data_IF_078784229483
#
_entry.id   IF_078784229483
#
_cell.length_a   1.000
_cell.length_b   1.000
_cell.length_c   1.000
_cell.angle_alpha   90.00
_cell.angle_beta   90.00
_cell.angle_gamma   90.00
#
_symmetry.space_group_name_H-M   'P 1'
#
loop_
_entity.id
_entity.type
_entity.pdbx_description
1 polymer ?
#
# COMPACT_ATOMS: atom_id res chain seq x y z
N UNK A 1 57.55 -47.07 -40.89
CA UNK A 1 56.51 -47.17 -39.30
C UNK A 1 56.14 -45.90 -38.77
N UNK A 2 55.13 -44.95 -39.30
CA UNK A 2 55.09 -43.64 -38.63
C UNK A 2 53.76 -43.75 -37.83
N UNK A 3 54.31 -43.59 -36.77
CA UNK A 3 52.97 -43.15 -35.72
C UNK A 3 52.43 -42.32 -35.63
N UNK A 4 51.24 -42.13 -35.85
CA UNK A 4 50.80 -40.09 -35.78
C UNK A 4 50.15 -40.22 -34.03
N UNK A 5 50.83 -39.07 -33.43
CA UNK A 5 49.89 -38.87 -32.03
C UNK A 5 48.77 -37.96 -32.81
N UNK A 6 47.67 -38.19 -32.47
CA UNK A 6 46.40 -37.60 -32.08
C UNK A 6 46.27 -36.61 -30.65
N UNK A 7 46.60 -35.28 -30.99
CA UNK A 7 46.76 -34.36 -29.88
C UNK A 7 45.15 -34.22 -29.92
N UNK A 8 43.83 -34.30 -28.89
CA UNK A 8 42.97 -33.96 -28.91
C UNK A 8 43.02 -32.96 -28.14
N UNK A 9 42.59 -31.87 -28.31
CA UNK A 9 42.40 -30.61 -27.81
C UNK A 9 41.20 -30.15 -27.62
N UNK A 10 40.87 -30.73 -26.14
CA UNK A 10 39.63 -30.17 -25.36
C UNK A 10 39.39 -28.91 -24.56
N UNK A 11 38.72 -28.47 -25.92
CA UNK A 11 38.17 -26.85 -25.45
C UNK A 11 37.06 -26.67 -24.76
N UNK A 12 37.41 -26.54 -22.80
CA UNK A 12 36.37 -26.68 -21.94
C UNK A 12 35.81 -25.39 -22.30
N UNK A 13 34.73 -25.26 -22.45
CA UNK A 13 33.71 -24.24 -22.87
C UNK A 13 32.84 -24.21 -21.37
N UNK A 14 33.59 -23.15 -20.38
CA UNK A 14 33.08 -22.53 -19.39
C UNK A 14 32.11 -21.97 -19.10
N UNK A 15 30.69 -22.02 -19.69
CA UNK A 15 29.66 -21.50 -19.19
C UNK A 15 29.63 -20.86 -18.38
N UNK A 16 29.89 -19.49 -18.22
CA UNK A 16 29.88 -18.73 -17.24
C UNK A 16 28.33 -18.41 -17.17
N UNK A 17 27.48 -19.28 -16.04
CA UNK A 17 26.06 -18.73 -15.39
C UNK A 17 26.18 -17.27 -14.72
N UNK A 18 26.03 -15.97 -15.39
CA UNK A 18 25.51 -15.21 -15.19
C UNK A 18 24.55 -15.45 -13.98
N UNK A 19 24.61 -15.30 -12.91
CA UNK A 19 23.21 -14.92 -12.00
C UNK A 19 22.93 -13.39 -12.08
N UNK A 20 22.15 -13.34 -12.82
CA UNK A 20 21.35 -12.31 -12.64
C UNK A 20 20.89 -12.63 -11.26
N UNK A 21 21.36 -11.80 -10.38
CA UNK A 21 20.82 -11.62 -9.10
C UNK A 21 19.53 -10.21 -9.38
N UNK A 22 18.39 -10.95 -9.42
CA UNK A 22 17.05 -10.07 -9.19
C UNK A 22 17.46 -9.36 -7.81
N UNK A 23 17.73 -8.52 -7.96
CA UNK A 23 17.56 -7.51 -6.98
C UNK A 23 16.31 -6.58 -6.55
N UNK A 24 15.29 -7.21 -5.53
CA UNK A 24 14.12 -7.41 -5.56
C UNK A 24 13.72 -5.25 -5.45
N UNK A 25 12.81 -5.02 -5.84
CA UNK A 25 12.67 -3.49 -5.69
C UNK A 25 12.85 -3.16 -4.06
N UNK A 26 13.28 -1.75 -4.42
CA UNK A 26 13.30 -1.25 -2.68
C UNK A 26 12.20 -0.91 -2.32
N UNK A 27 12.28 -0.61 -0.91
CA UNK A 27 10.53 -0.19 0.00
C UNK A 27 10.20 1.33 -0.68
N UNK A 28 11.32 2.35 -1.49
CA UNK A 28 11.21 3.60 -2.28
C UNK A 28 10.27 3.15 -3.16
N UNK A 29 11.05 2.35 -4.42
CA UNK A 29 10.84 2.18 -5.45
C UNK A 29 9.08 1.67 -5.70
N UNK A 30 8.52 0.85 -4.55
CA UNK A 30 7.41 0.11 -4.70
C UNK A 30 6.50 1.30 -4.27
N UNK A 31 7.17 2.00 -3.22
CA UNK A 31 6.02 2.88 -3.06
C UNK A 31 5.75 4.73 -3.87
N UNK A 32 7.05 4.39 -4.66
CA UNK A 32 6.96 5.49 -5.68
C UNK A 32 6.36 5.17 -7.02
N UNK A 33 6.29 3.69 -7.40
CA UNK A 33 5.54 3.46 -8.20
C UNK A 33 4.17 3.70 -8.65
N UNK A 34 3.43 3.39 -7.48
CA UNK A 34 2.17 3.72 -6.92
C UNK A 34 1.95 5.24 -6.74
N UNK A 35 3.01 5.97 -5.84
CA UNK A 35 2.34 7.18 -6.53
C UNK A 35 2.54 7.90 -7.76
N UNK A 36 2.96 7.37 -8.16
CA UNK A 36 3.23 7.93 -9.84
C UNK A 36 2.40 7.41 -10.90
N UNK A 37 1.91 6.67 -10.37
CA UNK A 37 0.38 6.02 -11.11
C UNK A 37 -0.64 6.52 -10.96
N UNK A 38 -0.40 6.53 -9.29
CA UNK A 38 -1.75 7.44 -8.81
C UNK A 38 -1.88 9.33 -9.72
N UNK A 39 -0.47 9.56 -9.61
CA UNK A 39 -0.56 10.91 -10.16
C UNK A 39 -0.59 11.41 -12.03
N UNK A 40 -0.22 10.23 -12.42
CA UNK A 40 -0.96 9.85 -13.57
C UNK A 40 -2.33 9.79 -14.04
N UNK A 41 -3.39 8.71 -13.19
CA UNK A 41 -4.40 8.69 -12.94
C UNK A 41 -5.28 9.70 -13.45
N UNK A 42 -4.46 10.84 -11.93
CA UNK A 42 -5.43 12.06 -11.94
C UNK A 42 -4.97 13.31 -12.96
N UNK A 43 -3.62 12.94 -13.61
CA UNK A 43 -3.87 14.01 -14.64
C UNK A 43 -4.36 13.58 -16.20
N UNK A 44 -4.86 12.31 -16.21
CA UNK A 44 -5.45 11.61 -17.48
C UNK A 44 -7.17 12.11 -17.76
N UNK A 45 -6.52 13.39 -18.32
CA UNK A 45 -8.45 13.96 -19.30
C UNK A 45 -9.35 13.36 -19.95
N UNK A 46 -8.90 11.87 -20.31
CA UNK A 46 -9.40 11.33 -21.08
C UNK A 46 -10.39 10.78 -20.13
N UNK A 47 -10.23 10.22 -18.82
CA UNK A 47 -10.82 9.63 -17.68
C UNK A 47 -11.67 10.52 -17.04
N UNK A 48 -13.39 9.85 -17.06
CA UNK A 48 -14.41 10.73 -16.31
C UNK A 48 -13.94 10.66 -14.83
N UNK A 49 -14.30 11.15 -13.78
CA UNK A 49 -14.13 11.09 -12.44
C UNK A 49 -14.37 9.64 -11.82
N UNK A 50 -15.47 8.80 -12.43
CA UNK A 50 -16.05 7.39 -11.84
C UNK A 50 -14.19 6.40 -12.30
N UNK A 51 -14.09 6.36 -13.40
CA UNK A 51 -13.03 6.06 -14.30
C UNK A 51 -11.94 5.93 -13.49
N UNK A 52 -11.62 7.92 -13.25
CA UNK A 52 -9.90 7.89 -12.64
C UNK A 52 -10.34 6.63 -11.05
N UNK A 53 -11.19 7.11 -10.28
CA UNK A 53 -12.12 6.46 -9.17
C UNK A 53 -11.60 4.92 -9.09
N UNK A 54 -11.57 4.34 -9.77
CA UNK A 54 -12.09 2.95 -10.03
C UNK A 54 -10.19 2.65 -10.48
N UNK A 55 -9.22 3.32 -11.61
CA UNK A 55 -8.52 2.94 -11.32
C UNK A 55 -7.09 3.27 -10.31
N UNK A 56 -7.58 4.28 -9.41
CA UNK A 56 -7.27 4.52 -8.17
C UNK A 56 -7.03 3.29 -7.22
N UNK A 57 -8.63 3.37 -7.26
CA UNK A 57 -8.47 2.02 -6.47
C UNK A 57 -7.89 0.60 -6.28
N UNK A 58 -7.82 0.32 -7.77
CA UNK A 58 -7.04 -0.96 -8.41
C UNK A 58 -5.25 -0.36 -7.86
N UNK A 59 -4.83 0.93 -7.89
CA UNK A 59 -3.42 0.80 -7.36
C UNK A 59 -3.34 0.73 -5.68
N UNK A 60 -4.40 1.34 -5.21
CA UNK A 60 -4.43 1.55 -3.78
C UNK A 60 -4.57 -0.20 -3.29
N UNK A 61 -5.60 -1.10 -3.94
CA UNK A 61 -5.72 -2.54 -3.75
C UNK A 61 -4.63 -3.28 -4.06
N UNK A 62 -3.93 -3.02 -4.88
CA UNK A 62 -2.40 -3.78 -5.34
C UNK A 62 -1.02 -3.30 -4.15
N UNK A 63 -1.40 -2.04 -3.55
CA UNK A 63 -0.51 -1.82 -2.74
C UNK A 63 -0.41 -1.80 -1.37
N UNK A 64 -1.75 -1.48 -0.88
CA UNK A 64 -2.34 -1.76 0.28
C UNK A 64 -3.01 -3.41 1.16
N UNK A 65 -1.84 -3.99 2.08
CA UNK A 65 -2.82 -4.99 2.20
C UNK A 65 -3.82 -4.58 3.51
N UNK A 66 -5.10 -4.46 3.04
CA UNK A 66 -5.80 -4.08 3.92
C UNK A 66 -6.40 -4.91 4.94
N UNK A 67 -6.16 -6.71 4.80
CA UNK A 67 -6.27 -7.34 5.81
C UNK A 67 -4.78 -7.23 6.75
N UNK A 68 -4.03 -7.43 6.38
CA UNK A 68 -2.88 -6.53 7.45
C UNK A 68 -3.05 -5.60 8.29
N UNK A 69 -3.72 -4.36 8.21
CA UNK A 69 -4.11 -3.23 8.19
C UNK A 69 -5.16 -3.21 9.26
N UNK A 70 -6.08 -4.26 9.05
CA UNK A 70 -7.64 -4.02 9.51
C UNK A 70 -7.26 -5.43 11.25
N UNK A 71 -6.01 -6.17 10.84
CA UNK A 71 -5.59 -7.12 11.90
C UNK A 71 -4.84 -6.28 13.02
N UNK A 72 -4.05 -5.29 12.50
CA UNK A 72 -3.82 -4.79 13.29
C UNK A 72 -4.50 -3.34 14.10
N UNK A 73 -5.76 -2.90 13.40
CA UNK A 73 -7.07 -1.86 13.59
C UNK A 73 -7.59 -2.62 14.63
N UNK A 74 -8.13 -3.80 14.41
CA UNK A 74 -8.94 -4.86 15.40
C UNK A 74 -7.98 -5.25 16.78
N UNK A 75 -6.57 -5.67 16.52
CA UNK A 75 -5.77 -5.86 17.71
C UNK A 75 -6.35 -6.84 18.00
N UNK A 76 -6.36 -7.14 19.77
CA UNK A 76 -7.05 -8.20 20.69
C UNK A 76 -8.47 -8.83 19.69
N UNK A 77 -9.13 -7.86 19.60
CA UNK A 77 -10.90 -8.49 18.86
C UNK A 77 -10.49 -9.27 17.78
N UNK A 78 -9.25 -8.89 16.79
CA UNK A 78 -9.04 -10.06 15.49
C UNK A 78 -9.31 -11.39 16.25
N UNK A 79 -8.65 -11.45 16.88
CA UNK A 79 -8.99 -12.99 17.34
C UNK A 79 -10.16 -13.34 18.12
N UNK A 80 -11.33 -12.67 18.14
CA UNK A 80 -12.40 -12.81 18.87
C UNK A 80 -13.45 -12.83 17.68
N UNK A 81 -13.08 -12.50 16.61
CA UNK A 81 -14.04 -12.12 15.61
C UNK A 81 -13.94 -13.40 14.43
N UNK A 82 -15.22 -14.08 13.63
CA UNK A 82 -15.50 -15.41 13.03
C UNK A 82 -14.50 -14.90 11.80
N UNK A 83 -14.09 -15.85 10.47
CA UNK A 83 -13.12 -15.48 9.61
C UNK A 83 -14.63 -14.83 8.63
N UNK A 84 -15.98 -14.81 8.86
CA UNK A 84 -16.62 -14.10 7.82
C UNK A 84 -17.34 -12.39 8.23
N UNK A 85 -16.62 -12.37 9.74
CA UNK A 85 -16.64 -10.74 10.60
C UNK A 85 -15.44 -10.55 10.29
N UNK A 86 -14.69 -11.11 9.95
CA UNK A 86 -12.96 -11.00 9.10
C UNK A 86 -12.75 -10.28 7.89
N UNK A 87 -13.58 -11.01 7.22
CA UNK A 87 -14.19 -10.40 5.94
C UNK A 87 -14.58 -9.60 5.26
N UNK A 88 -16.27 -9.48 6.28
CA UNK A 88 -16.67 -7.77 6.06
C UNK A 88 -16.18 -7.23 6.46
N UNK A 89 -15.47 -6.79 7.99
CA UNK A 89 -14.15 -5.81 8.31
C UNK A 89 -13.49 -5.37 7.19
N UNK A 90 -12.51 -6.34 6.70
CA UNK A 90 -11.84 -6.07 5.66
C UNK A 90 -12.17 -5.23 4.55
N UNK A 91 -13.85 -5.71 4.06
CA UNK A 91 -14.20 -5.36 2.99
C UNK A 91 -14.25 -3.71 3.06
N UNK A 92 -15.46 -3.60 4.40
CA UNK A 92 -15.73 -1.99 4.78
C UNK A 92 -14.37 -1.35 5.17
N UNK A 93 -13.50 -1.78 5.58
CA UNK A 93 -12.36 -0.73 6.31
C UNK A 93 -11.61 -0.77 5.19
N UNK A 94 -11.40 -0.98 4.08
CA UNK A 94 -10.51 -0.44 2.54
C UNK A 94 -11.77 0.67 2.35
N UNK A 95 -13.02 0.54 1.85
CA UNK A 95 -13.57 1.43 1.14
C UNK A 95 -13.72 2.71 2.43
N UNK A 96 -13.85 2.12 3.33
CA UNK A 96 -13.88 3.39 4.47
C UNK A 96 -12.57 4.13 4.21
N UNK A 97 -11.22 3.78 4.07
CA UNK A 97 -10.24 4.37 3.87
C UNK A 97 -10.19 4.99 2.62
N UNK A 98 -10.67 4.68 1.58
CA UNK A 98 -10.36 4.95 -0.09
C UNK A 98 -11.54 5.68 -0.06
N UNK A 99 -12.56 5.99 0.79
CA UNK A 99 -13.84 7.05 0.27
C UNK A 99 -13.16 8.30 1.53
N UNK A 100 -12.33 8.01 2.76
CA UNK A 100 -11.89 9.27 3.16
C UNK A 100 -11.32 9.95 2.67
N UNK A 101 -10.44 9.70 1.81
CA UNK A 101 -9.35 10.04 1.23
C UNK A 101 -9.17 10.07 -0.62
N UNK A 102 -9.86 9.90 -1.26
CA UNK A 102 -10.31 9.91 -2.50
C UNK A 102 -10.36 11.26 -3.21
N UNK A 103 -11.37 12.12 -1.78
CA UNK A 103 -11.47 13.57 -2.24
C UNK A 103 -10.42 14.70 -2.32
N UNK A 104 -9.62 14.04 -1.53
CA UNK A 104 -8.35 15.23 -0.82
C UNK A 104 -6.87 14.45 -2.39
N UNK A 105 -7.20 13.13 -2.41
CA UNK A 105 -6.24 12.78 -3.63
C UNK A 105 -6.81 13.23 -4.97
N UNK A 106 -7.92 13.35 -5.03
CA UNK A 106 -8.42 13.96 -6.25
C UNK A 106 -8.44 15.71 -6.50
N UNK A 107 -8.26 16.40 -5.16
CA UNK A 107 -7.78 17.71 -4.99
C UNK A 107 -6.27 18.37 -5.78
N UNK A 108 -5.39 17.27 -5.51
CA UNK A 108 -4.08 17.38 -5.94
C UNK A 108 -4.10 17.77 -7.25
N UNK A 109 -3.31 18.39 -8.31
CA UNK A 109 -3.38 19.00 -9.24
C UNK A 109 -1.91 18.64 -10.20
N UNK A 110 -1.02 19.27 -9.11
CA UNK A 110 0.38 19.76 -9.76
C UNK A 110 1.66 19.14 -8.68
N UNK A 111 1.16 18.56 -7.26
CA UNK A 111 1.89 18.60 -6.46
C UNK A 111 3.27 17.84 -6.83
N UNK A 112 4.37 18.32 -6.32
CA UNK A 112 5.84 17.16 -6.40
C UNK A 112 5.41 16.23 -5.57
N UNK A 113 6.00 14.78 -5.13
CA UNK A 113 6.19 14.07 -4.57
C UNK A 113 7.86 13.97 -4.11
N UNK A 114 8.51 14.51 -2.82
CA UNK A 114 10.17 14.42 -2.29
C UNK A 114 9.92 12.55 -1.62
N UNK A 115 11.10 11.99 -1.92
CA UNK A 115 11.59 11.36 -0.93
C UNK A 115 12.74 11.37 -0.13
N UNK A 116 12.57 11.66 1.12
CA UNK A 116 13.94 11.85 1.61
C UNK A 116 14.28 10.97 2.44
N UNK A 117 13.94 9.86 2.75
CA UNK A 117 14.59 8.84 2.64
C UNK A 117 13.41 7.56 3.24
N UNK A 118 14.30 6.10 3.75
CA UNK A 118 14.10 5.03 3.72
C UNK A 118 14.74 4.39 5.25
N UNK A 119 13.97 4.20 6.42
CA UNK A 119 14.72 3.21 7.05
C UNK A 119 14.32 2.07 6.99
N UNK A 120 15.20 0.77 6.87
CA UNK A 120 15.14 -0.64 6.81
C UNK A 120 15.32 -0.98 7.99
N UNK A 121 14.76 -2.40 8.62
CA UNK A 121 14.28 -3.31 9.33
C UNK A 121 14.28 -4.52 9.27
N UNK A 122 15.19 -5.38 8.75
CA UNK A 122 14.70 -6.74 8.30
C UNK A 122 13.48 -6.97 7.14
N UNK A 123 12.67 -7.60 7.29
CA UNK A 123 11.15 -7.43 6.55
C UNK A 123 10.35 -6.13 6.58
N UNK A 124 10.82 -5.06 7.24
CA UNK A 124 9.96 -4.53 7.74
C UNK A 124 10.50 -2.63 7.16
N UNK A 125 10.22 -1.83 6.35
CA UNK A 125 10.86 0.05 5.87
C UNK A 125 9.56 1.01 6.49
N UNK A 126 10.02 1.81 6.67
CA UNK A 126 9.36 2.89 6.46
C UNK A 126 10.01 4.09 5.23
N UNK A 127 9.48 3.81 4.68
CA UNK A 127 9.63 5.26 3.52
C UNK A 127 9.19 6.56 3.61
N UNK A 128 9.78 7.97 3.71
CA UNK A 128 9.51 9.02 3.99
C UNK A 128 9.02 9.46 2.70
N UNK A 129 8.10 10.47 2.84
CA UNK A 129 7.80 11.32 1.68
C UNK A 129 7.03 12.63 2.32
N UNK A 130 7.19 13.31 0.99
CA UNK A 130 6.88 15.35 1.66
C UNK A 130 6.30 15.48 0.26
N UNK A 131 4.48 15.42 0.56
CA UNK A 131 3.91 16.15 -0.09
C UNK A 131 4.35 17.73 -0.65
N UNK A 132 4.79 18.15 -1.80
CA UNK A 132 4.65 19.72 -1.65
C UNK A 132 3.68 20.06 -2.51
N UNK A 133 2.74 21.06 -1.85
CA UNK A 133 1.73 21.94 -2.26
C UNK A 133 1.64 23.31 -2.19
N UNK A 134 1.42 23.99 -3.07
CA UNK A 134 0.93 25.59 -3.03
C UNK A 134 0.75 25.82 -1.60
N UNK A 135 0.33 25.91 -0.96
CA UNK A 135 -0.15 26.05 0.62
C UNK A 135 0.80 25.35 1.35
N UNK A 136 1.35 24.31 1.72
CA UNK A 136 1.97 23.76 2.90
C UNK A 136 2.74 22.24 2.15
N UNK A 137 3.87 21.92 2.87
CA UNK A 137 4.48 20.78 2.82
C UNK A 137 3.73 19.62 3.83
N UNK A 138 3.07 18.90 3.01
CA UNK A 138 2.33 17.57 3.82
C UNK A 138 3.75 16.49 4.11
N UNK A 139 3.94 15.83 5.40
CA UNK A 139 5.20 14.78 5.48
C UNK A 139 3.72 13.47 5.53
N UNK A 140 4.06 12.44 4.57
CA UNK A 140 3.22 10.93 4.75
C UNK A 140 4.03 10.25 4.58
N UNK A 141 4.58 9.35 5.84
CA UNK A 141 5.30 8.02 6.08
C UNK A 141 4.74 6.96 5.99
N UNK A 142 4.55 5.89 4.82
CA UNK A 142 4.41 4.71 4.66
C UNK A 142 5.23 3.56 5.27
N UNK A 143 4.56 2.44 6.45
CA UNK A 143 5.21 1.52 7.02
C UNK A 143 4.89 0.28 6.02
N UNK A 144 5.75 -0.24 5.54
CA UNK A 144 5.86 -0.93 4.45
C UNK A 144 6.29 -2.20 4.96
N UNK A 145 6.03 -3.50 4.52
CA UNK A 145 6.39 -4.98 4.81
C UNK A 145 6.72 -5.92 3.64
N UNK A 146 7.56 -6.83 3.53
CA UNK A 146 8.03 -7.52 2.55
C UNK A 146 6.93 -8.73 2.47
N UNK A 147 6.53 -8.69 1.08
CA UNK A 147 6.10 -10.32 1.00
C UNK A 147 6.20 -10.80 -0.44
N UNK A 148 6.81 -11.49 -0.51
CA UNK A 148 7.39 -12.16 -1.67
C UNK A 148 8.22 -10.72 -2.52
N UNK A 149 8.88 -10.37 -3.20
CA UNK A 149 9.41 -9.84 -4.21
C UNK A 149 8.58 -8.07 -4.03
N UNK A 150 7.66 -8.03 -3.12
CA UNK A 150 6.82 -6.66 -3.20
C UNK A 150 6.97 -5.93 -1.42
N UNK A 151 6.62 -5.11 -1.73
CA UNK A 151 6.47 -4.42 -0.47
C UNK A 151 5.07 -3.62 -0.48
N UNK A 152 4.48 -3.82 0.49
CA UNK A 152 3.01 -3.57 0.37
C UNK A 152 3.22 -2.80 2.11
N UNK A 153 1.89 -1.93 1.91
CA UNK A 153 1.98 -0.94 2.74
C UNK A 153 0.63 -1.67 3.86
N UNK A 154 1.35 -1.09 5.64
CA UNK A 154 0.42 -1.69 6.18
C UNK A 154 -0.50 -0.72 7.34
N UNK A 155 0.53 0.68 6.78
CA UNK A 155 0.08 1.69 8.00
C UNK A 155 0.46 2.62 7.11
N UNK A 156 -0.30 4.27 7.34
CA UNK A 156 0.38 5.18 6.74
C UNK A 156 0.28 6.24 7.97
N UNK A 157 1.42 7.49 7.88
CA UNK A 157 1.38 8.45 9.30
C UNK A 157 1.39 9.41 7.77
N UNK A 158 0.61 10.48 8.44
CA UNK A 158 0.03 11.89 8.13
C UNK A 158 0.04 12.94 9.39
N UNK A 159 0.91 13.70 8.79
CA UNK A 159 1.38 14.72 9.58
C UNK A 159 1.70 14.40 11.28
N UNK A 160 2.48 12.94 11.13
CA UNK A 160 2.84 12.38 12.18
C UNK A 160 1.70 11.64 13.00
N UNK A 161 0.89 11.52 12.36
CA UNK A 161 -0.99 10.27 12.84
C UNK A 161 -0.86 9.18 12.19
N UNK A 162 -0.88 8.14 12.77
CA UNK A 162 -0.95 6.70 12.44
C UNK A 162 -2.27 6.60 11.63
N UNK A 163 -2.58 6.32 10.59
CA UNK A 163 -3.73 6.01 10.78
C UNK A 163 -4.03 5.08 11.21
N UNK A 164 -3.82 4.00 11.30
CA UNK A 164 -4.22 2.56 12.03
C UNK A 164 -4.16 2.51 13.57
N UNK A 165 -3.11 3.29 14.03
CA UNK A 165 -3.24 3.89 15.73
C UNK A 165 -4.51 4.66 16.05
N UNK A 166 -5.08 5.54 14.74
CA UNK A 166 -6.66 6.07 15.46
C UNK A 166 -7.77 5.65 14.96
N UNK A 167 -7.72 4.63 13.57
CA UNK A 167 -8.90 3.80 13.60
C UNK A 167 -9.06 3.08 15.27
N UNK A 168 -7.63 1.89 15.58
CA UNK A 168 -7.86 1.30 16.74
C UNK A 168 -8.45 1.84 17.90
N UNK A 169 -7.86 3.02 18.12
CA UNK A 169 -8.62 3.99 19.60
C UNK A 169 -10.32 3.71 19.17
N UNK A 170 -10.89 4.73 18.07
CA UNK A 170 -11.86 4.68 18.22
C UNK A 170 -12.81 3.11 18.35
N UNK A 171 -12.47 2.46 17.26
CA UNK A 171 -12.81 1.00 17.23
C UNK A 171 -12.85 0.18 18.34
N UNK A 172 -11.73 0.08 19.32
CA UNK A 172 -11.77 -0.51 20.36
C UNK A 172 -12.98 0.12 21.57
N UNK A 173 -12.97 1.27 21.68
CA UNK A 173 -14.36 2.25 22.14
C UNK A 173 -15.64 1.83 21.47
N UNK A 174 -16.02 2.06 20.29
CA UNK A 174 -16.53 1.14 19.85
C UNK A 174 -17.15 -0.11 20.22
N UNK A 175 -16.47 -1.41 19.47
CA UNK A 175 -16.86 -2.61 20.44
C UNK A 175 -16.79 -2.84 21.45
N UNK A 176 -16.70 -1.85 22.57
CA UNK A 176 -16.52 -2.21 23.98
C UNK A 176 -17.94 -1.89 24.01
N UNK A 177 -18.79 -0.86 23.43
CA UNK A 177 -19.64 0.16 24.15
C UNK A 177 -20.48 -1.16 23.13
N UNK A 178 -20.68 -1.20 22.15
CA UNK A 178 -21.62 -1.76 21.05
C UNK A 178 -21.68 -2.90 20.44
N UNK A 179 -20.73 -3.57 20.73
CA UNK A 179 -19.77 -5.13 20.09
C UNK A 179 -19.44 -4.93 18.95
N UNK A 180 -18.80 -6.31 18.18
CA UNK A 180 -18.43 -5.67 16.92
C UNK A 180 -19.21 -5.44 15.79
N UNK A 181 -20.86 -6.08 15.72
CA UNK A 181 -22.10 -5.99 14.98
C UNK A 181 -22.40 -4.18 14.74
N UNK A 182 -22.32 -3.91 15.85
CA UNK A 182 -22.46 -1.98 16.29
C UNK A 182 -21.32 -1.41 15.30
N UNK A 183 -20.22 -2.10 15.29
CA UNK A 183 -18.77 -1.01 14.86
C UNK A 183 -19.45 -1.50 12.97
N UNK A 184 -19.54 -2.73 12.87
CA UNK A 184 -20.18 -3.12 11.66
C UNK A 184 -20.78 -2.02 11.41
N UNK A 185 -21.92 -1.67 11.58
CA UNK A 185 -22.82 -0.81 11.18
C UNK A 185 -22.81 0.83 11.26
N UNK A 186 -21.75 0.95 12.23
CA UNK A 186 -21.06 2.89 12.05
C UNK A 186 -20.44 3.13 10.93
N UNK A 187 -19.93 1.70 10.66
CA UNK A 187 -18.31 1.65 9.62
C UNK A 187 -19.47 1.76 8.31
N UNK A 188 -20.60 1.42 8.10
CA UNK A 188 -21.47 1.44 6.67
C UNK A 188 -21.86 3.07 6.90
N UNK A 189 -22.77 2.98 7.60
CA UNK A 189 -23.41 4.55 8.05
C UNK A 189 -22.40 5.53 7.92
N UNK A 190 -20.67 5.53 7.80
CA UNK A 190 -19.89 6.36 7.40
C UNK A 190 -19.40 6.35 6.15
N UNK A 191 -19.50 4.89 6.01
CA UNK A 191 -19.68 4.89 3.81
C UNK A 191 -20.13 5.51 3.04
N UNK A 192 -21.63 5.20 3.89
CA UNK A 192 -23.20 5.84 3.40
C UNK A 192 -22.73 7.72 3.26
N UNK A 193 -22.50 8.17 4.39
CA UNK A 193 -22.48 9.69 4.61
C UNK A 193 -21.26 10.05 3.53
N UNK A 194 -20.25 9.42 3.47
CA UNK A 194 -18.81 10.07 2.34
C UNK A 194 -18.97 9.74 0.78
N UNK A 195 -19.93 8.52 0.82
CA UNK A 195 -20.33 8.71 -0.97
C UNK A 195 -22.19 10.11 -1.44
N UNK A 196 -22.67 10.28 0.22
CA UNK A 196 -23.61 11.13 -0.35
C UNK A 196 -23.24 12.20 -0.75
N UNK A 197 -21.96 12.78 0.15
CA UNK A 197 -21.53 13.92 0.04
C UNK A 197 -20.40 14.35 -1.28
N UNK A 198 -21.16 15.80 -1.40
CA UNK A 198 -20.21 16.34 -2.79
C UNK A 198 -19.26 16.29 -2.79
N UNK A 199 -18.48 16.20 -3.89
CA UNK A 199 -16.87 16.33 -3.58
C UNK A 199 -16.85 17.57 -4.57
#
# INVERSE_FOLDING_TARGET
>A
MLKQFLLTLMAGFMLAFTMVSHAGSTPTDDVRTSVDAMLEILKNEQLDKDGKRAQMSTVINERFDFRAMSQRTLATNWKKTTDEEKQQFVALFSQLIENSYVGKIEAYTNEKVDYPGEKIKGRKAVVETLIITSSADVPVNYKVYQKGDQWLVYDVIIEGVSLISNYRSSYQEIVKKEGFDGLLTKMQAKIDELASTPS
#
